data_IF_688962761608
#
_entry.id   IF_688962761608
#
_cell.length_a   1.000
_cell.length_b   1.000
_cell.length_c   1.000
_cell.angle_alpha   90.00
_cell.angle_beta   90.00
_cell.angle_gamma   90.00
#
_symmetry.space_group_name_H-M   'P 1'
#
loop_
_entity.id
_entity.type
_entity.pdbx_description
1 polymer ?
#
# COMPACT_ATOMS: atom_id res chain seq x y z
N UNK A 1 -3.84 -17.15 -21.88
CA UNK A 1 -3.05 -17.37 -22.82
C UNK A 1 -1.55 -17.33 -21.97
N UNK A 2 -1.13 -18.72 -21.60
CA UNK A 2 0.36 -18.42 -21.19
C UNK A 2 1.30 -19.35 -22.46
N UNK A 3 2.26 -19.01 -21.99
CA UNK A 3 3.33 -19.52 -23.04
C UNK A 3 4.41 -20.42 -22.31
N UNK A 4 4.94 -21.68 -22.22
CA UNK A 4 5.18 -22.78 -21.43
C UNK A 4 7.00 -22.89 -22.58
N UNK A 5 7.78 -23.28 -22.00
CA UNK A 5 9.17 -23.71 -22.44
C UNK A 5 9.98 -25.01 -21.56
N UNK A 6 9.85 -26.11 -22.18
CA UNK A 6 9.98 -27.19 -21.00
C UNK A 6 11.79 -27.79 -21.70
N UNK A 7 11.72 -27.92 -20.33
CA UNK A 7 13.49 -28.80 -20.75
C UNK A 7 14.25 -29.45 -19.86
N UNK A 8 14.84 -30.80 -20.60
CA UNK A 8 14.82 -32.33 -19.95
C UNK A 8 15.88 -32.80 -20.89
N UNK A 9 16.63 -34.07 -20.04
CA UNK A 9 16.59 -33.93 -18.21
C UNK A 9 17.65 -32.63 -17.87
N UNK A 10 17.65 -32.28 -15.89
CA UNK A 10 18.14 -31.75 -15.84
C UNK A 10 17.98 -32.53 -14.57
N UNK A 11 19.28 -32.88 -14.10
CA UNK A 11 19.74 -33.93 -13.00
C UNK A 11 19.61 -33.18 -11.47
N UNK A 12 20.18 -32.06 -12.02
CA UNK A 12 20.88 -31.03 -10.35
C UNK A 12 20.23 -29.21 -10.89
N UNK A 13 19.98 -28.82 -10.83
CA UNK A 13 20.18 -27.39 -11.01
C UNK A 13 20.70 -26.15 -10.36
N UNK A 14 21.65 -25.57 -10.26
CA UNK A 14 22.47 -24.98 -9.42
C UNK A 14 22.00 -23.10 -9.59
N UNK A 15 21.48 -22.84 -8.30
CA UNK A 15 20.74 -21.59 -8.55
C UNK A 15 21.94 -20.42 -8.76
N UNK A 16 23.36 -20.16 -8.07
CA UNK A 16 24.15 -19.73 -8.30
C UNK A 16 25.27 -19.41 -9.95
N UNK A 17 24.47 -20.62 -10.56
CA UNK A 17 25.42 -21.10 -11.80
C UNK A 17 24.26 -20.30 -13.19
N UNK A 18 23.07 -20.94 -12.65
CA UNK A 18 22.39 -20.39 -13.42
C UNK A 18 21.68 -18.93 -13.68
N UNK A 19 21.97 -18.52 -12.54
CA UNK A 19 21.86 -16.90 -12.13
C UNK A 19 22.90 -16.27 -13.11
N UNK A 20 24.22 -16.57 -12.23
CA UNK A 20 25.18 -15.98 -13.28
C UNK A 20 25.11 -16.44 -14.69
N UNK A 21 24.92 -17.57 -15.33
CA UNK A 21 24.83 -17.71 -17.13
C UNK A 21 23.29 -16.57 -17.50
N UNK A 22 22.80 -16.48 -16.19
CA UNK A 22 21.57 -15.24 -16.86
C UNK A 22 22.14 -13.66 -17.18
N UNK A 23 22.97 -13.83 -16.78
CA UNK A 23 23.75 -11.90 -16.48
C UNK A 23 23.45 -11.16 -15.92
N UNK A 24 22.23 -11.63 -15.28
CA UNK A 24 21.15 -11.01 -13.97
C UNK A 24 21.50 -10.90 -12.51
N UNK A 25 22.14 -9.91 -11.39
CA UNK A 25 22.25 -9.92 -10.79
C UNK A 25 21.08 -9.66 -9.38
N UNK A 26 19.60 -9.11 -10.38
CA UNK A 26 18.26 -8.88 -9.49
C UNK A 26 17.49 -9.58 -9.93
N UNK A 27 17.84 -11.08 -10.08
CA UNK A 27 16.63 -12.10 -9.93
C UNK A 27 16.63 -12.28 -8.39
N UNK A 28 15.39 -12.47 -7.93
CA UNK A 28 14.52 -13.09 -6.81
C UNK A 28 13.68 -13.91 -7.24
N UNK A 29 13.13 -14.47 -6.18
CA UNK A 29 12.06 -15.49 -5.73
C UNK A 29 10.78 -15.06 -5.11
N UNK A 30 9.35 -14.81 -5.15
CA UNK A 30 8.79 -14.43 -4.29
C UNK A 30 8.64 -15.34 -3.25
N UNK A 31 8.70 -14.48 -2.26
CA UNK A 31 7.94 -15.08 -0.87
C UNK A 31 6.91 -16.10 -0.71
N UNK A 32 6.70 -16.88 0.01
CA UNK A 32 6.02 -17.94 0.59
C UNK A 32 5.76 -19.14 -0.36
N UNK A 33 6.74 -19.23 -1.42
CA UNK A 33 7.16 -20.36 -2.82
C UNK A 33 8.53 -20.85 -1.78
N UNK A 34 8.35 -21.68 -2.53
CA UNK A 34 9.89 -22.97 -1.73
C UNK A 34 10.92 -22.03 -2.48
N UNK A 35 12.07 -21.45 -1.74
CA UNK A 35 12.93 -20.86 -1.77
C UNK A 35 14.70 -21.63 -1.81
N UNK A 36 15.44 -21.34 -3.04
CA UNK A 36 16.38 -21.98 -2.70
C UNK A 36 17.65 -22.29 -1.38
N UNK A 37 17.81 -23.66 -1.30
CA UNK A 37 18.46 -23.97 0.15
C UNK A 37 20.24 -24.71 -0.69
N UNK A 38 20.89 -24.21 0.29
CA UNK A 38 22.46 -24.98 -0.37
C UNK A 38 23.17 -24.55 -2.09
N UNK A 39 22.26 -24.04 -2.42
CA UNK A 39 22.90 -23.33 -4.02
C UNK A 39 21.80 -23.62 -4.84
N UNK A 40 20.52 -25.03 -4.23
CA UNK A 40 19.80 -25.63 -5.09
C UNK A 40 18.67 -25.14 -5.33
N UNK A 41 17.91 -25.56 -6.59
CA UNK A 41 16.97 -25.15 -6.84
C UNK A 41 15.90 -25.79 -6.55
N UNK A 42 14.58 -25.18 -5.83
CA UNK A 42 13.88 -26.00 -5.02
C UNK A 42 12.92 -26.93 -5.88
N UNK A 43 12.50 -27.72 -5.50
CA UNK A 43 11.92 -29.22 -6.20
C UNK A 43 10.10 -28.29 -6.04
N UNK A 44 9.52 -28.85 -7.23
CA UNK A 44 7.99 -28.31 -7.01
C UNK A 44 8.48 -26.38 -8.01
N UNK A 45 7.30 -26.24 -7.16
CA UNK A 45 6.67 -24.60 -8.13
C UNK A 45 7.15 -23.41 -7.50
N UNK A 46 7.81 -22.87 -8.51
CA UNK A 46 8.82 -21.79 -8.00
C UNK A 46 8.05 -20.28 -8.40
N UNK A 47 8.20 -18.76 -7.97
CA UNK A 47 8.25 -18.28 -9.12
C UNK A 47 9.07 -17.24 -8.80
N UNK A 48 10.06 -16.58 -9.80
CA UNK A 48 11.16 -16.17 -10.22
C UNK A 48 11.02 -14.65 -10.82
N UNK A 49 11.33 -13.69 -10.49
CA UNK A 49 11.57 -12.34 -11.48
C UNK A 49 12.35 -11.28 -10.87
N UNK A 50 12.67 -9.96 -11.88
CA UNK A 50 13.61 -9.22 -11.81
C UNK A 50 13.38 -8.04 -10.58
N UNK A 51 13.82 -7.91 -9.88
CA UNK A 51 13.45 -6.89 -8.72
C UNK A 51 13.76 -5.29 -8.73
N UNK A 52 12.19 -4.59 -8.92
CA UNK A 52 12.31 -3.53 -9.70
C UNK A 52 12.28 -3.11 -11.11
N UNK A 53 12.56 -4.53 -11.94
CA UNK A 53 12.19 -4.54 -13.43
C UNK A 53 10.97 -5.41 -13.46
N UNK A 54 10.94 -6.62 -12.84
CA UNK A 54 9.62 -7.33 -13.65
C UNK A 54 8.19 -6.72 -12.98
N UNK A 55 7.25 -6.56 -13.77
CA UNK A 55 5.76 -6.57 -13.81
C UNK A 55 4.82 -7.95 -13.14
N UNK A 56 5.52 -8.87 -13.20
CA UNK A 56 4.78 -10.21 -13.40
C UNK A 56 5.99 -11.01 -12.78
N UNK A 57 6.00 -12.37 -11.88
CA UNK A 57 6.69 -13.12 -11.86
C UNK A 57 6.82 -14.14 -13.15
N UNK A 58 7.88 -14.90 -13.14
CA UNK A 58 7.69 -16.08 -14.28
C UNK A 58 6.97 -17.14 -13.11
N UNK A 59 6.33 -18.37 -13.85
CA UNK A 59 6.35 -19.58 -12.92
C UNK A 59 7.27 -20.40 -13.44
N UNK A 60 8.54 -20.94 -12.36
CA UNK A 60 8.72 -22.04 -12.51
C UNK A 60 8.76 -23.40 -12.15
N UNK A 61 8.21 -24.49 -12.48
CA UNK A 61 8.42 -25.92 -12.08
C UNK A 61 9.79 -26.68 -12.50
N UNK A 62 10.09 -26.62 -11.45
CA UNK A 62 11.41 -28.01 -11.18
C UNK A 62 10.88 -28.99 -10.69
N UNK A 63 10.43 -30.08 -11.19
CA UNK A 63 10.20 -31.57 -10.49
C UNK A 63 10.78 -32.69 -11.54
N UNK A 64 10.90 -33.82 -11.03
CA UNK A 64 11.33 -35.17 -11.83
C UNK A 64 12.32 -35.11 -12.73
N UNK A 65 13.70 -33.80 -12.56
CA UNK A 65 14.40 -33.77 -14.09
C UNK A 65 13.84 -33.19 -14.91
N UNK A 66 12.50 -32.77 -14.63
CA UNK A 66 12.11 -31.41 -16.03
C UNK A 66 12.09 -30.10 -14.97
N UNK A 67 12.20 -29.02 -16.15
CA UNK A 67 11.97 -27.60 -15.67
C UNK A 67 10.94 -26.89 -16.67
N UNK A 68 10.23 -26.68 -16.38
CA UNK A 68 8.85 -25.83 -16.71
C UNK A 68 9.30 -24.08 -16.32
N UNK A 69 9.35 -23.48 -17.73
CA UNK A 69 9.60 -21.64 -17.56
C UNK A 69 8.16 -21.36 -18.36
N UNK A 70 7.30 -21.01 -17.23
CA UNK A 70 6.28 -20.74 -18.11
C UNK A 70 5.92 -18.91 -17.74
N UNK A 71 5.82 -18.25 -18.52
CA UNK A 71 4.97 -17.27 -19.19
C UNK A 71 3.79 -16.61 -18.74
N UNK A 72 3.08 -16.06 -17.81
CA UNK A 72 1.92 -15.59 -17.77
C UNK A 72 1.13 -15.01 -19.16
N UNK A 73 0.14 -14.48 -19.92
CA UNK A 73 -0.74 -13.62 -20.25
C UNK A 73 -0.44 -12.39 -19.58
N UNK A 74 -0.33 -11.25 -20.91
CA UNK A 74 0.11 -9.81 -20.34
C UNK A 74 1.21 -9.49 -19.27
N UNK A 75 2.30 -10.53 -19.23
CA UNK A 75 3.96 -10.34 -19.44
C UNK A 75 4.42 -9.02 -19.40
N UNK A 76 5.33 -8.27 -18.78
CA UNK A 76 6.16 -7.36 -19.97
C UNK A 76 7.36 -7.55 -20.87
N UNK A 77 7.22 -6.83 -21.48
CA UNK A 77 8.68 -7.19 -21.94
C UNK A 77 10.16 -8.30 -21.53
N UNK A 78 10.03 -7.60 -20.51
CA UNK A 78 11.37 -7.09 -19.41
C UNK A 78 11.22 -9.08 -18.56
N UNK A 79 9.88 -9.55 -18.89
CA UNK A 79 9.30 -10.72 -17.81
C UNK A 79 9.80 -11.37 -19.25
N UNK A 80 9.51 -11.27 -20.39
CA UNK A 80 9.96 -12.55 -21.36
C UNK A 80 11.56 -12.56 -22.06
N UNK A 81 12.00 -11.64 -21.43
CA UNK A 81 13.78 -11.31 -21.48
C UNK A 81 14.26 -12.10 -20.64
N UNK A 82 13.51 -12.28 -19.32
CA UNK A 82 13.94 -12.95 -17.65
C UNK A 82 14.05 -14.46 -18.38
N UNK A 83 12.85 -14.96 -18.97
CA UNK A 83 12.30 -15.83 -18.93
C UNK A 83 13.16 -16.75 -20.35
N UNK A 84 13.47 -16.16 -21.10
CA UNK A 84 14.39 -16.15 -22.39
C UNK A 84 15.73 -17.14 -21.64
N UNK A 85 16.39 -15.61 -20.95
CA UNK A 85 17.52 -16.18 -20.32
C UNK A 85 17.60 -17.24 -19.69
N UNK A 86 16.53 -16.98 -18.97
CA UNK A 86 16.61 -18.36 -17.88
C UNK A 86 16.88 -19.64 -18.80
N UNK A 87 16.10 -19.73 -19.62
CA UNK A 87 16.24 -21.25 -20.24
C UNK A 87 17.21 -21.01 -20.89
N UNK A 88 17.90 -19.98 -22.02
CA UNK A 88 19.11 -20.06 -22.67
C UNK A 88 20.34 -20.45 -21.71
N UNK A 89 20.42 -19.94 -20.49
CA UNK A 89 21.25 -20.00 -19.41
C UNK A 89 21.48 -21.79 -18.95
N UNK A 90 19.77 -22.38 -18.23
CA UNK A 90 20.03 -23.86 -18.62
C UNK A 90 20.10 -24.42 -19.16
N UNK A 91 19.54 -24.30 -20.68
CA UNK A 91 20.06 -25.47 -22.23
C UNK A 91 21.38 -25.26 -22.29
N UNK A 92 22.60 -24.36 -21.90
CA UNK A 92 23.62 -23.76 -22.06
C UNK A 92 24.70 -24.91 -21.21
N UNK A 93 24.14 -24.90 -19.40
CA UNK A 93 24.54 -25.38 -18.86
C UNK A 93 24.68 -26.49 -18.56
N UNK A 94 23.21 -27.37 -18.52
CA UNK A 94 23.27 -28.94 -18.69
C UNK A 94 23.34 -29.32 -20.40
N UNK A 95 23.79 -28.62 -21.45
CA UNK A 95 24.12 -29.22 -22.84
C UNK A 95 21.95 -29.72 -23.20
N UNK A 96 20.95 -29.42 -23.15
CA UNK A 96 19.64 -30.06 -23.20
C UNK A 96 19.25 -28.97 -24.21
N UNK A 97 17.91 -29.73 -25.04
CA UNK A 97 17.06 -29.61 -25.99
C UNK A 97 16.04 -28.72 -25.07
N UNK A 98 15.51 -27.65 -25.87
CA UNK A 98 14.07 -26.68 -25.89
C UNK A 98 12.96 -27.67 -25.91
N UNK A 99 11.83 -27.67 -25.74
CA UNK A 99 10.39 -28.12 -26.31
C UNK A 99 9.55 -26.88 -25.81
N UNK A 100 9.54 -25.44 -26.84
CA UNK A 100 8.30 -24.43 -26.49
C UNK A 100 7.25 -25.77 -26.48
N UNK A 101 6.22 -24.92 -26.04
CA UNK A 101 4.55 -24.89 -25.95
C UNK A 101 3.85 -25.28 -27.35
N UNK A 102 4.23 -24.61 -28.05
CA UNK A 102 3.62 -24.05 -29.76
C UNK A 102 4.90 -24.82 -30.75
N UNK A 103 5.88 -25.55 -30.28
CA UNK A 103 6.75 -26.17 -31.71
C UNK A 103 7.73 -27.46 -31.36
N UNK A 104 7.89 -28.21 -32.28
CA UNK A 104 9.07 -29.19 -31.96
C UNK A 104 10.24 -28.78 -31.13
N UNK A 105 10.98 -29.49 -30.30
CA UNK A 105 12.03 -29.86 -29.72
C UNK A 105 13.10 -29.16 -30.63
N UNK A 106 14.27 -28.20 -30.20
CA UNK A 106 15.39 -27.73 -30.84
C UNK A 106 16.07 -27.43 -29.90
N UNK A 107 17.67 -27.25 -30.89
CA UNK A 107 18.79 -26.59 -29.89
C UNK A 107 18.71 -25.62 -29.65
N UNK A 108 19.77 -25.18 -28.64
CA UNK A 108 20.18 -23.75 -28.26
C UNK A 108 19.91 -22.94 -29.06
N UNK A 109 21.20 -23.15 -29.97
CA UNK A 109 20.69 -21.83 -31.42
C UNK A 109 19.70 -21.72 -32.15
N UNK A 110 19.02 -22.38 -32.68
CA UNK A 110 17.61 -22.73 -32.90
C UNK A 110 16.68 -21.99 -32.51
N UNK A 111 16.32 -22.16 -30.56
CA UNK A 111 15.96 -21.67 -29.88
C UNK A 111 16.37 -19.99 -30.24
N UNK A 112 17.62 -19.74 -30.27
CA UNK A 112 18.10 -17.78 -30.19
C UNK A 112 17.52 -17.58 -31.55
N UNK A 113 17.45 -18.30 -32.21
CA UNK A 113 16.85 -17.79 -33.70
C UNK A 113 15.69 -17.70 -33.88
N UNK A 114 14.48 -18.72 -33.54
CA UNK A 114 13.37 -18.30 -33.50
C UNK A 114 12.58 -17.70 -32.12
N UNK A 115 13.21 -17.21 -31.26
CA UNK A 115 12.84 -16.88 -30.07
C UNK A 115 13.83 -15.63 -29.75
N UNK A 116 13.52 -14.65 -30.44
CA UNK A 116 14.34 -13.35 -30.54
C UNK A 116 13.17 -12.03 -30.11
N UNK A 117 14.53 -10.28 -29.99
CA UNK A 117 13.38 -9.37 -30.02
C UNK A 117 12.13 -9.25 -30.46
N UNK A 118 12.16 -9.89 -32.16
CA UNK A 118 11.06 -9.78 -32.56
C UNK A 118 9.75 -10.72 -32.47
N UNK A 119 10.22 -12.23 -31.98
CA UNK A 119 8.78 -13.22 -31.49
C UNK A 119 8.34 -12.57 -30.12
N UNK A 120 9.53 -12.22 -29.14
CA UNK A 120 8.65 -11.17 -27.45
C UNK A 120 7.95 -10.30 -28.23
N UNK A 121 8.21 -8.98 -29.33
CA UNK A 121 7.53 -8.09 -29.23
C UNK A 121 6.13 -8.54 -29.78
N UNK A 122 6.18 -9.18 -30.72
CA UNK A 122 5.00 -10.40 -31.62
C UNK A 122 3.96 -10.81 -30.31
N UNK A 123 4.71 -11.38 -29.76
CA UNK A 123 4.20 -12.64 -28.78
C UNK A 123 3.62 -11.26 -27.57
N UNK A 124 4.06 -11.11 -26.93
CA UNK A 124 3.73 -9.78 -25.81
C UNK A 124 2.75 -8.85 -26.62
N UNK A 125 2.64 -8.50 -27.46
CA UNK A 125 1.58 -7.68 -27.73
C UNK A 125 0.78 -8.58 -28.07
N UNK A 126 0.20 -9.67 -29.04
CA UNK A 126 -0.66 -10.89 -29.21
C UNK A 126 -1.20 -11.37 -27.68
N UNK A 127 -0.79 -11.52 -27.00
CA UNK A 127 -1.13 -11.92 -24.98
C UNK A 127 -1.82 -10.87 -24.61
N UNK A 128 -1.50 -9.74 -24.69
CA UNK A 128 -1.95 -8.39 -24.17
C UNK A 128 -3.48 -7.80 -24.92
N UNK A 129 -3.24 -8.01 -26.12
CA UNK A 129 -4.46 -8.02 -27.09
C UNK A 129 -5.42 -9.08 -26.42
N UNK A 130 -5.34 -10.13 -26.49
CA UNK A 130 -6.40 -10.96 -26.34
C UNK A 130 -6.92 -10.70 -24.77
N UNK A 131 -6.52 -10.78 -23.84
CA UNK A 131 -6.56 -9.91 -22.68
C UNK A 131 -7.85 -8.75 -22.64
N UNK A 132 -7.58 -7.76 -23.11
CA UNK A 132 -8.26 -6.55 -23.70
C UNK A 132 -9.47 -7.10 -24.69
N UNK A 133 -9.54 -8.08 -25.50
CA UNK A 133 -10.30 -8.57 -25.97
C UNK A 133 -10.91 -9.12 -25.29
N UNK A 134 -10.70 -10.54 -24.46
CA UNK A 134 -12.03 -10.37 -23.29
C UNK A 134 -12.17 -9.74 -22.64
N UNK A 135 -11.98 -8.35 -22.11
CA UNK A 135 -12.80 -7.47 -21.77
C UNK A 135 -13.71 -6.78 -22.40
N UNK A 136 -13.33 -6.34 -23.41
CA UNK A 136 -14.44 -6.09 -24.28
C UNK A 136 -15.44 -6.88 -24.97
N UNK A 137 -15.42 -8.15 -24.72
CA UNK A 137 -16.50 -9.23 -24.55
C UNK A 137 -17.44 -9.21 -23.13
N UNK A 138 -16.76 -8.61 -21.87
CA UNK A 138 -17.70 -8.69 -20.94
C UNK A 138 -17.12 -8.24 -20.08
N UNK A 139 -17.67 -6.41 -20.51
CA UNK A 139 -16.98 -5.07 -20.20
C UNK A 139 -17.53 -4.81 -18.59
N UNK A 140 -18.79 -5.70 -17.99
CA UNK A 140 -19.35 -5.77 -16.88
C UNK A 140 -18.50 -6.71 -15.71
N UNK A 141 -17.66 -7.52 -16.20
CA UNK A 141 -16.53 -7.94 -15.24
C UNK A 141 -15.25 -7.21 -15.58
N UNK A 142 -14.41 -7.87 -14.27
CA UNK A 142 -13.01 -7.03 -14.13
C UNK A 142 -12.17 -8.44 -14.60
N UNK A 143 -11.23 -8.52 -14.87
CA UNK A 143 -9.87 -9.14 -14.95
C UNK A 143 -9.24 -8.90 -14.33
N UNK A 144 -8.78 -9.84 -13.40
CA UNK A 144 -7.48 -9.74 -12.54
C UNK A 144 -6.15 -10.42 -13.01
N UNK A 145 -5.37 -9.50 -12.57
CA UNK A 145 -3.77 -9.89 -13.66
C UNK A 145 -2.49 -9.88 -11.78
N UNK A 146 -2.13 -11.41 -11.78
CA UNK A 146 -1.54 -11.20 -10.66
C UNK A 146 0.25 -10.45 -11.26
N UNK A 147 0.16 -9.69 -10.41
CA UNK A 147 2.03 -9.12 -10.20
C UNK A 147 2.76 -9.72 -9.80
N UNK A 148 3.89 -9.02 -9.17
CA UNK A 148 4.87 -9.78 -8.41
C UNK A 148 4.45 -9.40 -6.90
N UNK A 149 3.68 -8.30 -6.61
CA UNK A 149 3.32 -8.13 -5.03
C UNK A 149 1.73 -7.92 -5.07
N UNK A 150 1.14 -7.30 -6.04
CA UNK A 150 0.10 -6.89 -5.84
C UNK A 150 -0.65 -7.49 -7.39
N UNK A 151 -1.98 -7.42 -7.22
CA UNK A 151 -3.00 -8.16 -8.33
C UNK A 151 -3.22 -6.42 -8.80
N UNK A 152 -3.38 -6.38 -10.23
CA UNK A 152 -4.28 -5.55 -11.23
C UNK A 152 -5.68 -6.17 -11.17
N UNK A 153 -6.25 -4.99 -10.77
CA UNK A 153 -7.53 -5.20 -11.78
C UNK A 153 -8.09 -4.02 -12.83
N UNK A 154 -8.04 -4.98 -13.87
CA UNK A 154 -8.59 -4.28 -14.87
C UNK A 154 -10.21 -4.49 -15.15
N UNK A 155 -10.62 -3.31 -15.15
CA UNK A 155 -11.96 -2.58 -15.02
C UNK A 155 -12.35 -1.81 -15.66
N UNK A 156 -13.35 -0.93 -16.00
CA UNK A 156 -14.02 0.23 -16.51
C UNK A 156 -13.06 1.41 -16.46
N UNK A 157 -12.63 1.87 -14.95
CA UNK A 157 -12.02 2.69 -15.12
C UNK A 157 -10.51 3.03 -15.74
N UNK A 158 -10.05 1.57 -15.29
CA UNK A 158 -8.48 1.45 -15.84
C UNK A 158 -8.56 1.57 -17.50
N UNK A 159 -9.52 0.74 -17.93
CA UNK A 159 -9.54 0.02 -19.18
C UNK A 159 -10.13 1.68 -20.44
N UNK A 160 -10.97 2.13 -19.74
CA UNK A 160 -11.27 4.10 -20.17
C UNK A 160 -10.53 4.47 -20.67
N UNK A 161 -9.57 4.70 -19.27
CA UNK A 161 -8.49 5.73 -19.55
C UNK A 161 -7.31 5.73 -20.44
N UNK A 162 -6.81 3.65 -20.01
CA UNK A 162 -6.12 3.22 -21.03
C UNK A 162 -6.43 3.38 -22.47
N UNK A 163 -7.02 3.72 -22.75
CA UNK A 163 -7.52 3.24 -24.47
C UNK A 163 -7.76 4.37 -24.88
N UNK A 164 -7.93 5.04 -24.46
CA UNK A 164 -8.06 6.93 -24.84
C UNK A 164 -6.57 7.14 -25.65
N UNK A 165 -6.14 6.58 -25.40
CA UNK A 165 -4.60 6.67 -27.20
C UNK A 165 -4.25 5.52 -27.49
N UNK A 166 -5.27 4.88 -28.35
CA UNK A 166 -4.88 3.46 -28.74
C UNK A 166 -3.99 2.99 -29.30
N UNK A 167 -2.99 4.29 -29.64
CA UNK A 167 -1.33 3.70 -29.88
C UNK A 167 -0.32 3.49 -28.76
N UNK A 168 -0.62 4.32 -27.20
CA UNK A 168 0.24 3.76 -26.42
C UNK A 168 -0.59 2.86 -25.43
N UNK A 169 -1.69 2.06 -25.85
CA UNK A 169 -2.59 1.18 -25.11
C UNK A 169 -1.59 0.40 -23.77
N UNK A 170 -0.88 -0.45 -25.19
CA UNK A 170 0.80 -1.70 -24.28
C UNK A 170 1.20 -0.88 -23.49
N UNK A 171 2.24 0.55 -24.09
CA UNK A 171 2.91 1.43 -23.04
C UNK A 171 1.89 1.46 -21.58
N UNK A 172 0.53 2.01 -21.55
CA UNK A 172 0.28 2.84 -20.60
C UNK A 172 0.23 1.34 -19.48
N UNK A 173 -0.44 0.22 -19.83
CA UNK A 173 -0.93 -0.89 -19.34
C UNK A 173 0.42 -1.11 -18.48
N UNK A 174 1.31 -1.47 -19.22
CA UNK A 174 2.60 -2.08 -18.26
C UNK A 174 3.30 -1.09 -17.22
N UNK A 175 3.16 0.16 -18.08
CA UNK A 175 3.94 1.16 -17.03
C UNK A 175 2.40 1.70 -15.30
N UNK A 176 1.19 0.89 -15.98
CA UNK A 176 -0.02 1.01 -14.33
C UNK A 176 0.80 -0.42 -13.71
N UNK A 177 1.16 -1.39 -14.37
CA UNK A 177 1.24 -2.99 -13.68
C UNK A 177 2.39 -2.74 -13.12
N UNK A 178 3.42 -2.16 -13.48
CA UNK A 178 4.91 -1.73 -12.67
C UNK A 178 4.49 -1.11 -11.94
N UNK A 179 3.99 0.07 -12.04
CA UNK A 179 3.93 1.09 -10.68
C UNK A 179 2.88 0.48 -9.98
N UNK A 180 1.78 -0.25 -10.11
CA UNK A 180 1.55 -1.17 -8.94
C UNK A 180 1.93 -1.80 -8.09
N UNK A 181 2.88 -2.72 -8.79
CA UNK A 181 4.17 -3.32 -7.82
C UNK A 181 4.83 -2.65 -7.10
N UNK A 182 5.85 -1.61 -7.50
CA UNK A 182 6.49 -0.64 -6.84
C UNK A 182 6.61 0.69 -6.73
N UNK A 183 5.38 0.52 -5.93
CA UNK A 183 4.80 2.53 -5.38
C UNK A 183 5.23 2.92 -4.42
N UNK A 184 5.65 1.49 -3.12
CA UNK A 184 6.66 1.66 -2.06
C UNK A 184 7.72 2.44 -2.76
N UNK A 185 8.54 2.36 -3.69
CA UNK A 185 9.82 3.00 -4.08
C UNK A 185 8.86 4.65 -4.22
N UNK A 186 7.99 5.29 -4.90
CA UNK A 186 7.69 6.18 -5.26
C UNK A 186 7.46 7.53 -4.08
N UNK A 187 7.58 8.73 -4.60
CA UNK A 187 7.24 9.58 -3.54
C UNK A 187 5.93 10.10 -3.92
N UNK A 188 4.94 9.24 -3.14
CA UNK A 188 3.55 9.34 -3.12
C UNK A 188 3.28 9.21 -1.71
N UNK A 189 2.36 9.77 -1.24
CA UNK A 189 1.67 9.56 0.01
C UNK A 189 0.86 8.12 0.09
N UNK A 190 0.79 7.34 0.40
CA UNK A 190 -0.31 6.62 0.38
C UNK A 190 -1.57 6.89 1.65
N UNK A 191 -2.75 7.11 0.89
CA UNK A 191 -3.61 7.41 1.84
C UNK A 191 -4.26 6.59 2.93
N UNK A 192 -4.59 7.05 3.74
CA UNK A 192 -5.22 6.34 4.78
C UNK A 192 -6.66 6.37 4.91
N UNK A 193 -7.57 4.69 4.76
CA UNK A 193 -8.52 4.54 4.74
C UNK A 193 -9.18 4.60 5.92
N UNK A 194 -10.62 5.25 6.79
CA UNK A 194 -10.69 5.17 7.52
C UNK A 194 -12.36 5.06 7.72
N UNK A 195 -12.95 4.08 8.17
CA UNK A 195 -13.92 3.86 8.19
C UNK A 195 -14.65 3.72 9.78
N UNK A 196 -15.88 4.37 9.38
CA UNK A 196 -16.80 5.43 10.30
C UNK A 196 -18.19 4.24 10.30
N UNK A 197 -18.51 4.09 11.75
CA UNK A 197 -19.72 3.51 11.62
C UNK A 197 -20.50 4.36 11.96
N UNK A 198 -21.90 4.30 11.56
CA UNK A 198 -22.84 5.34 12.34
C UNK A 198 -23.20 5.15 13.27
N UNK A 199 -24.48 6.33 14.18
CA UNK A 199 -24.67 6.06 15.44
C UNK A 199 -25.78 4.91 15.67
N UNK A 200 -26.55 4.23 14.36
CA UNK A 200 -27.50 3.42 14.44
C UNK A 200 -26.66 1.64 14.66
N UNK A 201 -25.39 1.64 14.30
CA UNK A 201 -24.75 0.68 13.83
C UNK A 201 -24.91 -0.40 12.55
N UNK A 202 -25.82 0.47 11.64
CA UNK A 202 -26.19 -0.67 10.55
C UNK A 202 -25.27 -0.18 9.34
N UNK A 203 -24.57 1.25 9.73
CA UNK A 203 -23.91 1.69 8.20
C UNK A 203 -22.55 1.98 7.96
N UNK A 204 -21.42 1.23 7.60
CA UNK A 204 -19.78 2.18 7.54
C UNK A 204 -19.46 3.21 6.38
N UNK A 205 -18.97 3.61 6.40
CA UNK A 205 -18.32 4.53 5.32
C UNK A 205 -16.65 4.81 5.56
N UNK A 206 -16.52 4.59 4.32
CA UNK A 206 -15.49 4.81 4.32
C UNK A 206 -14.38 5.89 3.70
N UNK A 207 -13.62 6.42 4.63
CA UNK A 207 -13.18 7.97 4.55
C UNK A 207 -11.73 7.97 4.34
N UNK A 208 -11.49 8.80 3.41
CA UNK A 208 -10.18 9.58 2.81
C UNK A 208 -9.34 11.05 3.34
N UNK A 209 -8.30 11.79 3.44
CA UNK A 209 -7.91 12.70 2.67
C UNK A 209 -7.10 12.63 1.86
N UNK A 210 -7.48 13.86 0.98
CA UNK A 210 -6.53 14.75 -0.44
C UNK A 210 -5.73 15.90 0.15
N UNK A 211 -4.34 16.07 0.27
CA UNK A 211 -3.70 17.24 0.60
C UNK A 211 -3.11 18.08 -0.21
N UNK A 212 -3.08 19.15 -0.04
CA UNK A 212 -2.70 20.53 -1.24
C UNK A 212 -1.21 20.26 -0.96
N UNK A 213 -0.50 19.49 -2.33
CA UNK A 213 0.56 19.51 -2.89
C UNK A 213 1.27 17.87 -2.83
N UNK A 214 0.67 17.34 -2.54
CA UNK A 214 0.63 15.70 -2.23
C UNK A 214 0.47 14.70 -3.17
N UNK A 215 1.19 14.24 -4.11
CA UNK A 215 0.72 13.05 -4.04
C UNK A 215 0.35 12.17 -3.62
N UNK A 216 -0.99 11.71 -4.20
CA UNK A 216 -1.97 10.85 -3.07
C UNK A 216 -2.45 9.28 -4.27
N UNK A 217 -2.00 8.18 -3.73
CA UNK A 217 -2.51 6.95 -3.91
C UNK A 217 -3.58 6.53 -2.94
N UNK A 218 -4.71 6.20 -3.06
CA UNK A 218 -5.78 5.72 -3.06
C UNK A 218 -6.33 4.68 -3.35
N UNK A 219 -5.52 3.27 -2.68
CA UNK A 219 -6.05 1.62 -2.07
C UNK A 219 -7.42 1.55 -2.02
N UNK A 220 -8.38 2.07 -2.74
CA UNK A 220 -9.63 1.61 -2.36
C UNK A 220 -10.69 1.63 -3.68
N UNK A 221 -11.59 1.13 -3.74
CA UNK A 221 -13.12 1.42 -4.65
C UNK A 221 -13.98 2.06 -4.58
N UNK A 222 -14.53 2.82 -3.71
CA UNK A 222 -15.73 3.36 -2.75
C UNK A 222 -15.20 4.10 -1.14
N UNK A 223 -14.64 5.47 -1.53
CA UNK A 223 -14.21 6.06 -0.29
C UNK A 223 -14.59 7.52 -0.88
N UNK A 224 -15.04 8.25 0.25
CA UNK A 224 -14.95 9.46 0.47
C UNK A 224 -13.89 10.02 0.93
N UNK A 225 -13.65 11.41 -0.07
CA UNK A 225 -12.39 12.32 0.04
C UNK A 225 -12.65 13.55 1.06
N UNK A 226 -12.26 13.74 1.81
CA UNK A 226 -12.20 15.02 2.30
C UNK A 226 -10.58 15.73 1.58
N UNK A 227 -11.23 17.25 1.04
CA UNK A 227 -9.57 18.09 0.69
C UNK A 227 -9.57 19.10 1.88
N UNK A 228 -8.10 18.78 1.93
CA UNK A 228 -7.20 19.74 2.90
C UNK A 228 -5.92 20.30 2.39
N UNK A 229 -6.37 22.01 2.64
CA UNK A 229 -4.82 22.46 2.64
C UNK A 229 -4.67 23.02 3.98
N UNK A 230 -3.05 23.35 3.95
CA UNK A 230 -2.28 23.92 5.56
C UNK A 230 -3.00 25.22 5.75
N UNK A 231 -3.65 25.60 5.04
CA UNK A 231 -4.31 27.41 5.06
C UNK A 231 -5.83 27.26 6.31
N UNK A 232 -6.64 25.66 5.68
CA UNK A 232 -7.60 24.83 5.96
C UNK A 232 -7.52 24.79 7.69
N UNK A 233 -6.03 24.17 7.67
CA UNK A 233 -5.99 23.91 9.60
C UNK A 233 -5.43 24.96 10.35
N UNK A 234 -5.11 25.93 9.75
CA UNK A 234 -5.52 27.24 10.99
C UNK A 234 -6.00 28.20 11.29
N UNK A 235 -7.70 27.94 10.29
CA UNK A 235 -8.57 28.69 10.51
C UNK A 235 -9.62 27.69 11.86
N UNK A 236 -9.67 28.79 12.96
CA UNK A 236 -11.09 28.89 13.67
C UNK A 236 -12.24 28.85 13.38
N UNK A 237 -13.33 27.51 12.74
CA UNK A 237 -14.12 28.05 12.17
C UNK A 237 -15.29 26.95 12.94
N UNK A 238 -16.16 26.47 13.74
CA UNK A 238 -17.23 25.80 13.90
C UNK A 238 -18.01 25.95 12.82
N UNK A 239 -18.10 26.88 12.08
CA UNK A 239 -18.83 26.73 10.86
C UNK A 239 -18.62 26.00 9.05
N UNK A 240 -17.51 25.39 9.45
CA UNK A 240 -16.97 25.05 7.85
C UNK A 240 -17.50 23.69 8.00
N UNK A 241 -18.88 23.46 6.67
CA UNK A 241 -19.10 22.19 6.45
C UNK A 241 -18.22 21.27 6.00
N UNK A 242 -17.53 20.19 6.11
CA UNK A 242 -16.67 19.14 5.90
C UNK A 242 -17.61 18.67 4.33
N UNK A 243 -16.64 18.97 3.61
CA UNK A 243 -16.89 18.24 2.42
C UNK A 243 -16.44 16.69 2.07
N UNK A 244 -17.11 16.23 1.94
CA UNK A 244 -17.08 14.99 1.05
C UNK A 244 -17.51 14.32 0.03
N UNK A 245 -16.47 13.59 -0.95
CA UNK A 245 -16.78 13.98 -2.47
C UNK A 245 -16.65 12.48 -2.82
N UNK A 246 -17.05 11.29 -3.88
CA UNK A 246 -16.67 10.65 -3.78
C UNK A 246 -15.44 10.10 -4.81
N UNK A 247 -14.60 9.12 -4.28
CA UNK A 247 -13.07 9.09 -4.90
C UNK A 247 -13.29 8.97 -6.54
N UNK A 248 -14.18 8.05 -7.37
CA UNK A 248 -14.19 8.59 -8.67
C UNK A 248 -14.89 10.04 -8.93
N UNK A 249 -16.04 10.47 -8.50
CA UNK A 249 -15.54 12.39 -8.58
C UNK A 249 -14.61 12.74 -8.66
N UNK A 250 -14.10 13.11 -7.59
CA UNK A 250 -12.89 13.55 -7.54
C UNK A 250 -11.48 13.24 -8.79
N UNK A 251 -11.37 11.89 -9.17
CA UNK A 251 -10.64 11.81 -10.04
C UNK A 251 -11.33 12.22 -11.04
N UNK A 252 -12.45 12.18 -11.67
CA UNK A 252 -13.03 13.13 -12.88
C UNK A 252 -12.91 14.36 -12.77
N UNK A 253 -12.90 15.00 -11.66
CA UNK A 253 -12.73 16.75 -11.36
C UNK A 253 -11.19 16.64 -11.61
N UNK A 254 -9.84 16.07 -11.29
CA UNK A 254 -8.85 15.92 -11.54
C UNK A 254 -8.58 15.81 -12.92
N UNK A 255 -8.96 15.03 -13.70
CA UNK A 255 -9.35 14.30 -15.24
C UNK A 255 -7.49 14.18 -15.40
N UNK A 256 -7.15 14.13 -16.90
CA UNK A 256 -6.26 13.38 -16.98
C UNK A 256 -5.06 13.17 -16.32
N UNK A 257 -4.67 13.59 -15.44
CA UNK A 257 -3.48 13.52 -14.67
C UNK A 257 -3.85 12.86 -13.42
N UNK A 258 -5.20 12.38 -12.75
CA UNK A 258 -5.23 11.33 -12.02
C UNK A 258 -5.23 9.74 -12.63
N UNK A 259 -4.65 9.21 -11.93
CA UNK A 259 -4.07 8.03 -12.77
C UNK A 259 -5.31 6.72 -12.27
N UNK A 260 -5.67 6.21 -13.00
CA UNK A 260 -6.13 4.67 -12.49
C UNK A 260 -5.00 3.30 -13.13
N UNK A 261 -4.25 3.13 -11.76
CA UNK A 261 -3.64 2.55 -11.91
C UNK A 261 -4.06 0.91 -12.07
N UNK A 262 -5.19 1.04 -10.86
CA UNK A 262 -5.51 -0.52 -10.90
C UNK A 262 -7.41 -0.03 -10.97
N UNK A 263 -7.80 -0.63 -10.58
CA UNK A 263 -9.99 -0.60 -11.06
C UNK A 263 -9.82 0.09 -9.24
N UNK A 264 -9.17 -0.34 -8.01
CA UNK A 264 -9.14 -0.18 -6.68
C UNK A 264 -7.76 1.04 -6.41
N UNK A 265 -7.29 1.79 -7.41
CA UNK A 265 -6.03 2.19 -7.01
C UNK A 265 -5.77 3.45 -8.00
N UNK A 266 -6.27 4.10 -7.05
CA UNK A 266 -6.29 5.97 -7.95
C UNK A 266 -4.91 6.42 -7.36
N UNK A 267 -3.97 7.09 -8.40
CA UNK A 267 -3.09 7.88 -8.32
C UNK A 267 -3.12 9.50 -8.59
N UNK A 268 -3.91 10.03 -7.50
CA UNK A 268 -3.81 11.84 -7.40
C UNK A 268 -2.35 12.51 -7.84
N UNK A 269 -2.09 13.13 -8.75
CA UNK A 269 -1.19 14.03 -8.49
C UNK A 269 -1.22 15.22 -7.26
N UNK A 270 -0.10 15.57 -6.91
CA UNK A 270 0.08 16.90 -5.77
C UNK A 270 -0.28 18.29 -6.70
N UNK A 271 -1.63 18.56 -6.42
CA UNK A 271 -2.05 20.14 -6.57
C UNK A 271 -1.89 20.94 -5.61
N UNK A 272 -1.33 21.63 -6.50
CA UNK A 272 -1.51 23.18 -5.09
C UNK A 272 -1.78 24.24 -6.05
N UNK A 273 -1.94 25.65 -5.13
CA UNK A 273 -2.20 27.13 -5.44
C UNK A 273 -3.30 27.14 -6.65
N UNK A 274 -3.59 27.54 -7.59
CA UNK A 274 -5.36 27.79 -8.57
C UNK A 274 -5.55 26.33 -8.98
N UNK A 275 -4.90 25.31 -9.29
CA UNK A 275 -5.36 24.31 -9.37
C UNK A 275 -6.36 23.39 -8.21
N UNK A 276 -5.55 23.71 -7.05
CA UNK A 276 -6.18 23.32 -5.68
C UNK A 276 -7.31 24.03 -5.30
N UNK A 277 -7.40 25.27 -5.66
CA UNK A 277 -8.82 26.26 -5.27
C UNK A 277 -9.87 25.79 -6.50
N UNK A 278 -9.39 25.51 -7.54
CA UNK A 278 -10.30 25.32 -8.54
C UNK A 278 -10.74 23.75 -7.91
N UNK A 279 -10.30 23.01 -7.64
CA UNK A 279 -10.65 21.64 -7.34
C UNK A 279 -11.61 21.90 -5.63
N UNK A 280 -11.23 22.12 -5.04
CA UNK A 280 -12.24 22.84 -4.02
C UNK A 280 -13.61 23.67 -3.84
N UNK A 281 -13.48 24.34 -4.93
CA UNK A 281 -14.97 25.01 -5.61
C UNK A 281 -15.88 24.05 -6.01
N UNK A 282 -15.00 23.01 -7.16
CA UNK A 282 -16.05 22.20 -7.80
C UNK A 282 -16.47 21.43 -7.18
N UNK A 283 -15.83 20.42 -5.77
CA UNK A 283 -15.30 19.97 -4.56
C UNK A 283 -17.22 20.53 -4.09
N UNK A 284 -16.92 21.71 -3.35
CA UNK A 284 -18.16 22.01 -2.94
C UNK A 284 -19.75 21.73 -3.78
N UNK A 285 -19.66 21.86 -4.99
CA UNK A 285 -21.01 21.77 -5.68
C UNK A 285 -21.42 20.73 -6.22
N UNK A 286 -20.33 19.44 -5.80
CA UNK A 286 -21.19 17.65 -5.70
C UNK A 286 -20.49 17.00 -4.38
N UNK A 287 -20.29 17.84 -3.17
CA UNK A 287 -20.33 17.21 -2.20
C UNK A 287 -21.56 16.69 -1.77
N UNK A 288 -21.26 15.33 -0.61
CA UNK A 288 -22.70 14.44 -0.19
C UNK A 288 -22.89 15.25 0.92
N UNK A 289 -24.25 15.68 1.25
CA UNK A 289 -24.57 15.85 2.52
C UNK A 289 -24.75 15.27 3.66
N UNK A 290 -24.78 13.41 3.65
CA UNK A 290 -24.91 12.96 4.32
C UNK A 290 -23.51 11.85 3.95
N UNK A 291 -22.58 11.27 4.67
CA UNK A 291 -21.70 10.67 4.16
C UNK A 291 -22.14 9.26 4.44
N UNK A 292 -23.10 9.02 5.38
CA UNK A 292 -23.83 7.30 5.47
C UNK A 292 -24.52 6.75 4.34
N UNK A 293 -25.33 8.11 3.50
CA UNK A 293 -26.06 7.64 2.17
C UNK A 293 -24.64 6.65 1.36
N UNK A 294 -23.65 6.74 1.04
CA UNK A 294 -22.48 6.12 0.66
C UNK A 294 -22.11 4.84 1.58
N UNK A 295 -22.79 4.58 2.35
CA UNK A 295 -22.40 3.78 3.40
C UNK A 295 -22.90 2.38 3.00
N UNK A 296 -21.81 1.23 3.59
CA UNK A 296 -22.22 -0.16 3.53
C UNK A 296 -22.45 -1.05 4.69
N UNK A 297 -23.11 -2.08 4.44
CA UNK A 297 -23.58 -2.56 5.49
C UNK A 297 -22.42 -3.22 5.92
N UNK A 298 -22.21 -2.81 7.47
CA UNK A 298 -21.06 -3.23 8.36
C UNK A 298 -20.60 -4.89 8.44
N UNK A 299 -21.71 -5.75 8.15
CA UNK A 299 -22.24 -7.02 8.11
C UNK A 299 -21.50 -7.70 6.89
N UNK A 300 -21.50 -7.30 5.93
CA UNK A 300 -21.45 -7.38 4.45
C UNK A 300 -20.66 -6.06 3.76
N UNK A 301 -19.45 -5.99 4.06
CA UNK A 301 -18.28 -4.94 3.15
C UNK A 301 -18.17 -5.79 2.04
N UNK A 302 -18.63 -5.36 0.97
CA UNK A 302 -18.47 -5.54 -0.72
C UNK A 302 -17.03 -5.02 -1.49
N UNK A 303 -16.82 -4.30 -0.65
CA UNK A 303 -15.43 -3.08 -0.71
C UNK A 303 -13.98 -4.02 0.06
N UNK A 304 -14.32 -5.09 1.50
CA UNK A 304 -13.43 -5.78 1.51
C UNK A 304 -12.13 -6.92 0.33
N UNK A 305 -11.34 -6.83 0.12
CA UNK A 305 -10.45 -7.81 -0.51
C UNK A 305 -10.68 -9.10 0.17
N UNK A 306 -11.10 -9.85 -0.50
CA UNK A 306 -10.94 -11.25 -0.28
C UNK A 306 -9.65 -11.98 -0.06
N UNK A 307 -9.20 -11.43 0.80
CA UNK A 307 -7.87 -11.63 1.64
C UNK A 307 -7.52 -10.79 2.62
N UNK A 308 -8.30 -9.59 2.73
CA UNK A 308 -8.41 -8.87 4.21
C UNK A 308 -9.39 -9.84 5.21
N UNK A 309 -9.82 -11.02 4.37
CA UNK A 309 -10.32 -11.64 6.02
C UNK A 309 -8.54 -11.51 6.52
N UNK A 310 -8.59 -10.68 7.82
CA UNK A 310 -7.10 -10.94 8.41
C UNK A 310 -7.62 -11.99 9.50
N UNK A 311 -6.31 -12.83 9.52
CA UNK A 311 -6.53 -13.91 10.09
C UNK A 311 -6.41 -13.15 11.70
N UNK A 312 -7.31 -13.66 12.11
CA UNK A 312 -7.83 -12.69 13.33
C UNK A 312 -6.27 -12.94 14.44
N UNK A 313 -5.71 -11.03 14.20
CA UNK A 313 -4.03 -11.09 14.09
C UNK A 313 -3.95 -11.57 16.35
N UNK A 314 -3.00 -11.96 16.34
CA UNK A 314 -2.64 -12.35 17.91
C UNK A 314 -3.54 -11.44 19.33
N UNK A 315 -3.73 -10.38 18.52
CA UNK A 315 -5.03 -9.67 19.41
C UNK A 315 -6.20 -9.59 19.47
N UNK A 316 -6.56 -9.68 20.78
CA UNK A 316 -8.18 -9.38 20.94
C UNK A 316 -8.99 -8.32 20.75
N UNK A 317 -10.03 -8.22 20.98
CA UNK A 317 -10.74 -6.53 20.89
C UNK A 317 -9.99 -5.86 21.90
N UNK A 318 -10.47 -6.57 22.69
CA UNK A 318 -10.01 -5.86 24.26
C UNK A 318 -8.56 -5.35 23.80
N UNK A 319 -7.58 -6.10 23.70
CA UNK A 319 -6.41 -5.90 23.05
C UNK A 319 -6.30 -4.62 22.32
N UNK A 320 -7.12 -4.36 20.98
CA UNK A 320 -7.11 -3.16 20.33
C UNK A 320 -7.75 -2.13 21.20
N UNK A 321 -8.53 -2.20 22.08
CA UNK A 321 -9.38 -1.44 22.68
C UNK A 321 -8.65 -0.30 23.69
N UNK A 322 -7.38 -1.68 24.30
CA UNK A 322 -6.06 -1.06 25.22
C UNK A 322 -5.45 -0.16 24.21
N UNK A 323 -4.76 -0.54 22.58
CA UNK A 323 -4.31 0.27 22.42
C UNK A 323 -4.38 1.64 22.20
N UNK A 324 -5.69 1.69 21.48
CA UNK A 324 -6.31 2.98 21.41
C UNK A 324 -6.13 3.98 22.24
N UNK A 325 -5.91 3.58 23.24
CA UNK A 325 -5.31 4.57 24.46
C UNK A 325 -3.75 5.26 24.51
N UNK A 326 -3.04 4.16 23.16
CA UNK A 326 -1.66 4.78 23.34
C UNK A 326 -1.08 6.36 22.69
N UNK A 327 -2.02 6.82 21.72
CA UNK A 327 -2.27 7.93 21.10
C UNK A 327 -2.26 8.90 22.62
N UNK A 328 -3.46 8.71 23.36
CA UNK A 328 -3.84 9.88 24.38
C UNK A 328 -2.92 9.80 25.55
N UNK A 329 -1.93 8.92 25.65
CA UNK A 329 -1.65 8.66 26.86
C UNK A 329 0.07 9.65 26.63
N UNK A 330 0.89 9.25 25.48
CA UNK A 330 1.74 10.11 24.66
C UNK A 330 1.70 11.35 24.65
N UNK A 331 0.07 11.86 23.98
CA UNK A 331 -0.31 13.22 24.03
C UNK A 331 -0.28 13.71 25.83
N UNK A 332 -1.07 13.10 26.62
CA UNK A 332 -0.75 13.16 27.81
C UNK A 332 0.79 13.60 28.49
N UNK A 333 1.40 12.67 28.54
CA UNK A 333 2.95 12.24 29.00
C UNK A 333 3.69 13.95 28.02
N UNK A 334 3.67 14.15 26.89
CA UNK A 334 4.26 15.11 26.12
C UNK A 334 3.83 16.54 26.72
N UNK A 335 2.06 16.89 26.73
CA UNK A 335 1.62 17.71 26.79
C UNK A 335 1.62 18.28 28.13
N UNK A 336 1.84 17.43 29.19
CA UNK A 336 1.63 17.74 31.06
C UNK A 336 3.24 18.04 31.23
N UNK A 337 4.37 18.05 30.32
CA UNK A 337 5.25 18.18 30.55
C UNK A 337 5.60 19.24 31.49
N UNK A 338 5.03 20.39 31.21
CA UNK A 338 4.98 21.96 31.80
C UNK A 338 4.01 21.63 32.76
N UNK A 339 3.31 21.04 33.52
CA UNK A 339 2.56 21.39 34.43
C UNK A 339 0.80 21.23 34.23
N UNK A 340 0.63 21.28 32.81
CA UNK A 340 -1.09 21.01 32.63
C UNK A 340 -1.64 21.41 31.57
N UNK A 341 -2.45 20.39 31.14
CA UNK A 341 -2.62 20.57 29.97
C UNK A 341 -4.28 21.09 28.88
N UNK A 342 -3.75 21.82 28.53
CA UNK A 342 -4.91 23.26 28.28
C UNK A 342 -6.34 22.68 27.03
N UNK A 343 -7.21 23.70 26.96
CA UNK A 343 -8.29 22.75 26.42
C UNK A 343 -7.29 22.82 24.68
N UNK A 344 -6.90 23.95 24.29
CA UNK A 344 -6.22 24.55 23.06
C UNK A 344 -5.23 23.33 22.75
N UNK A 345 -4.82 22.91 23.52
CA UNK A 345 -3.39 21.53 23.07
C UNK A 345 -4.39 20.31 22.88
N UNK A 346 -5.57 20.09 23.65
CA UNK A 346 -6.04 19.32 22.96
C UNK A 346 -7.08 19.15 22.08
N UNK A 347 -6.95 20.24 21.83
CA UNK A 347 -8.13 20.63 20.13
C UNK A 347 -6.98 20.49 19.27
N UNK A 348 -5.75 20.91 19.06
CA UNK A 348 -4.37 20.96 18.21
C UNK A 348 -4.65 19.60 18.44
N UNK A 349 -4.49 17.96 19.42
CA UNK A 349 -3.83 16.81 19.06
C UNK A 349 -5.31 16.73 18.47
N UNK A 350 -6.67 16.71 18.65
CA UNK A 350 -7.39 16.15 18.11
C UNK A 350 -7.40 16.24 16.45
N UNK A 351 -7.06 17.92 16.26
CA UNK A 351 -6.77 18.43 14.26
C UNK A 351 -6.01 17.50 13.76
N UNK A 352 -4.68 16.76 14.86
CA UNK A 352 -3.65 16.38 14.46
C UNK A 352 -3.94 15.12 14.01
N UNK A 353 -4.73 14.31 14.55
CA UNK A 353 -5.30 12.92 14.62
C UNK A 353 -6.02 12.67 13.50
N UNK A 354 -6.96 14.10 13.22
CA UNK A 354 -8.29 13.72 12.15
C UNK A 354 -6.99 14.15 10.78
N UNK A 355 -5.88 14.54 10.60
CA UNK A 355 -4.73 14.60 9.36
C UNK A 355 -4.64 13.48 9.17
N UNK A 356 -4.88 12.84 9.81
CA UNK A 356 -4.00 11.48 9.79
C UNK A 356 -2.47 11.11 10.25
N UNK A 357 -1.86 9.94 11.36
CA UNK A 357 -0.46 10.25 11.79
C UNK A 357 -0.06 9.46 10.81
N UNK A 358 0.78 10.46 9.95
CA UNK A 358 1.84 9.54 8.80
C UNK A 358 2.60 8.27 9.64
N UNK A 359 2.45 7.07 9.80
CA UNK A 359 2.53 6.05 10.36
C UNK A 359 2.66 4.92 9.35
N UNK A 360 3.95 3.89 9.35
CA UNK A 360 4.07 2.84 8.93
C UNK A 360 3.58 1.46 9.86
N UNK A 361 2.74 1.84 10.46
CA UNK A 361 1.99 0.34 11.80
C UNK A 361 0.82 0.85 11.54
N UNK A 362 0.37 0.21 10.58
CA UNK A 362 -0.97 -0.59 10.35
C UNK A 362 -1.39 -1.04 11.54
N UNK A 363 -1.19 -1.60 12.42
CA UNK A 363 -2.09 -1.57 14.01
C UNK A 363 -2.05 -0.08 14.61
N UNK A 364 -1.17 0.76 14.70
CA UNK A 364 -1.48 2.21 14.85
C UNK A 364 -2.54 2.81 13.97
N UNK A 365 -2.56 2.30 13.01
CA UNK A 365 -3.79 2.89 11.95
C UNK A 365 -4.86 2.80 12.54
N UNK A 366 -4.66 1.40 12.42
CA UNK A 366 -6.54 0.55 13.04
C UNK A 366 -7.05 1.08 14.30
N UNK A 367 -5.88 1.33 15.19
CA UNK A 367 -6.22 1.70 16.48
C UNK A 367 -6.72 3.08 16.52
N UNK A 368 -6.09 4.22 15.56
CA UNK A 368 -6.46 5.45 15.38
C UNK A 368 -8.21 5.50 15.14
N UNK A 369 -8.47 4.73 14.53
CA UNK A 369 -10.01 4.77 14.17
C UNK A 369 -10.92 5.04 15.43
N UNK A 370 -10.45 3.61 16.33
CA UNK A 370 -11.22 4.00 17.75
C UNK A 370 -11.17 5.29 18.68
N UNK A 371 -10.00 5.71 18.56
CA UNK A 371 -9.36 6.88 19.02
C UNK A 371 -10.35 8.32 18.73
N UNK A 372 -10.66 8.47 17.39
CA UNK A 372 -11.02 9.04 16.46
C UNK A 372 -12.78 9.07 17.32
N UNK A 373 -13.34 7.74 17.30
CA UNK A 373 -14.35 7.72 17.20
C UNK A 373 -15.21 8.13 18.64
N UNK A 374 -13.93 7.81 19.80
CA UNK A 374 -14.53 7.77 21.09
C UNK A 374 -13.38 9.09 22.01
N UNK A 375 -12.84 10.61 20.91
CA UNK A 375 -12.10 11.18 21.75
C UNK A 375 -12.05 11.51 22.74
N UNK A 376 -13.25 12.34 22.96
CA UNK A 376 -13.45 13.48 24.03
C UNK A 376 -13.67 12.06 25.94
N UNK A 377 -14.31 10.98 25.45
CA UNK A 377 -14.56 10.33 26.41
C UNK A 377 -13.28 9.81 26.69
N UNK A 378 -12.24 9.47 26.06
CA UNK A 378 -10.72 8.61 26.21
C UNK A 378 -10.25 9.75 26.88
N UNK A 379 -9.74 10.87 26.23
CA UNK A 379 -8.58 12.12 26.70
C UNK A 379 -9.68 12.46 28.20
N UNK A 380 -11.10 12.49 28.35
CA UNK A 380 -11.88 12.87 29.05
C UNK A 380 -11.18 11.81 30.33
N UNK A 381 -11.09 11.30 30.63
CA UNK A 381 -10.92 9.90 31.86
C UNK A 381 -8.96 10.07 31.75
N UNK A 382 -8.57 10.66 31.26
CA UNK A 382 -7.23 11.40 31.26
C UNK A 382 -7.07 12.23 32.42
N UNK A 383 -7.78 13.46 31.73
CA UNK A 383 -8.12 14.94 32.46
C UNK A 383 -8.42 14.81 33.78
N UNK A 384 -9.84 13.70 33.71
CA UNK A 384 -9.88 13.59 35.47
C UNK A 384 -9.60 12.53 36.12
N UNK A 385 -8.25 12.34 35.61
CA UNK A 385 -7.29 10.89 36.90
C UNK A 385 -7.57 9.81 36.63
N UNK A 386 -8.92 9.60 36.13
CA UNK A 386 -9.30 8.12 36.30
C UNK A 386 -8.45 7.53 35.33
N UNK A 387 -7.95 7.21 34.53
CA UNK A 387 -6.85 6.82 33.99
C UNK A 387 -5.54 7.14 34.29
N UNK A 388 -4.46 6.60 34.41
CA UNK A 388 -3.36 6.87 34.40
C UNK A 388 -2.06 6.78 33.11
N UNK A 389 -2.03 8.00 32.44
CA UNK A 389 -0.84 7.26 31.15
C UNK A 389 0.26 6.58 31.27
N UNK A 390 1.22 6.70 32.82
CA UNK A 390 1.89 5.71 32.40
C UNK A 390 1.70 4.56 32.55
N UNK A 391 1.10 4.14 33.51
CA UNK A 391 -0.10 2.96 33.72
C UNK A 391 0.11 1.70 32.29
N UNK A 392 -1.27 2.97 31.37
CA UNK A 392 -2.07 2.68 30.16
C UNK A 392 -0.41 2.30 28.92
N UNK A 393 0.17 3.12 29.31
CA UNK A 393 1.28 2.60 28.11
C UNK A 393 2.59 1.23 29.24
N UNK A 394 2.41 1.34 30.21
CA UNK A 394 3.11 -0.02 30.89
C UNK A 394 2.07 -1.06 30.32
N UNK A 395 1.04 -1.17 30.43
CA UNK A 395 -0.08 -2.10 29.63
C UNK A 395 0.24 -2.34 28.02
N UNK A 396 0.52 -1.38 27.75
CA UNK A 396 0.55 -1.27 25.77
C UNK A 396 1.62 -1.66 25.82
N UNK A 397 2.58 -1.71 26.31
CA UNK A 397 4.01 -2.41 25.89
C UNK A 397 3.96 -3.77 26.20
N UNK A 398 3.35 -4.32 27.25
CA UNK A 398 3.16 -5.94 27.51
C UNK A 398 2.25 -6.36 26.69
N UNK A 399 1.05 -5.79 25.77
CA UNK A 399 0.74 -6.47 25.20
C UNK A 399 1.60 -6.32 23.42
N UNK A 400 2.18 -5.11 23.37
CA UNK A 400 2.80 -5.35 22.11
C UNK A 400 3.98 -6.02 22.11
N UNK A 401 4.87 -6.43 23.25
CA UNK A 401 6.16 -6.96 23.21
C UNK A 401 5.59 -8.67 23.38
N UNK A 402 4.62 -8.75 24.28
CA UNK A 402 3.92 -10.38 23.99
C UNK A 402 2.99 -11.00 23.45
N UNK A 403 2.51 -10.35 22.18
CA UNK A 403 1.97 -10.55 21.33
C UNK A 403 1.79 -10.64 19.98
N UNK A 404 3.39 -9.65 19.58
CA UNK A 404 3.02 -9.33 18.36
C UNK A 404 4.72 -9.38 17.88
N UNK A 405 5.02 -9.68 16.61
CA UNK A 405 6.50 -9.93 16.44
C UNK A 405 7.27 -8.63 16.79
N UNK A 406 8.78 -8.46 17.11
CA UNK A 406 9.80 -7.49 16.69
C UNK A 406 9.54 -6.61 16.16
N UNK A 407 9.27 -6.85 15.33
CA UNK A 407 9.18 -5.49 13.81
C UNK A 407 7.56 -4.78 13.86
N UNK A 408 6.48 -5.79 14.14
CA UNK A 408 5.47 -4.96 14.44
C UNK A 408 5.41 -4.03 15.88
N UNK A 409 5.91 -4.66 16.59
CA UNK A 409 6.16 -3.68 17.68
C UNK A 409 7.12 -2.61 17.81
N UNK A 410 7.93 -3.02 16.91
CA UNK A 410 9.09 -1.83 17.18
C UNK A 410 8.10 -0.64 16.18
N UNK A 411 7.68 -0.95 14.59
CA UNK A 411 7.00 -0.11 13.91
C UNK A 411 5.53 0.63 14.63
N UNK A 412 5.31 0.60 15.93
CA UNK A 412 4.00 0.61 16.47
C UNK A 412 4.82 2.11 17.84
N UNK A 413 5.90 1.31 17.98
CA UNK A 413 6.31 2.12 19.18
C UNK A 413 6.91 3.50 18.62
N UNK A 414 7.73 3.19 17.14
CA UNK A 414 7.80 4.86 16.68
C UNK A 414 7.15 5.29 16.31
N UNK A 415 6.06 4.79 16.24
CA UNK A 415 5.22 5.70 15.52
C UNK A 415 4.02 6.23 16.75
N UNK A 416 3.84 6.07 18.06
CA UNK A 416 3.63 6.61 19.37
C UNK A 416 5.17 7.61 19.67
N UNK A 417 5.94 7.25 19.33
CA UNK A 417 6.91 8.71 19.80
C UNK A 417 7.25 9.59 18.65
N UNK A 418 6.57 9.19 17.40
CA UNK A 418 6.45 10.29 16.38
C UNK A 418 5.40 11.09 16.34
N UNK A 419 4.32 10.81 17.37
CA UNK A 419 3.13 11.59 17.58
C UNK A 419 3.57 12.30 18.77
N UNK A 420 4.42 11.85 19.76
CA UNK A 420 4.64 12.82 20.41
C UNK A 420 5.20 14.03 19.91
N UNK A 421 5.95 13.61 18.92
CA UNK A 421 7.26 14.79 18.40
C UNK A 421 6.24 15.89 17.89
N UNK A 422 5.40 15.26 17.27
CA UNK A 422 4.26 16.22 16.52
C UNK A 422 3.46 17.15 17.35
N UNK A 423 2.96 16.11 18.55
CA UNK A 423 2.21 16.93 19.57
C UNK A 423 3.22 17.83 20.18
N UNK A 424 5.02 17.64 20.38
CA UNK A 424 5.77 18.87 20.99
C UNK A 424 5.63 20.03 19.92
N UNK A 425 5.95 19.67 18.77
CA UNK A 425 6.15 20.75 17.64
C UNK A 425 4.82 21.49 17.44
N UNK A 426 3.88 20.83 18.12
CA UNK A 426 2.73 21.65 17.43
C UNK A 426 2.02 22.46 18.95
N UNK A 427 2.47 22.41 20.11
CA UNK A 427 2.77 22.81 21.24
C UNK A 427 3.52 23.92 21.23
N UNK A 428 4.96 24.05 20.86
CA UNK A 428 5.85 24.87 21.02
C UNK A 428 5.33 26.08 20.71
N UNK A 429 5.67 26.90 21.99
CA UNK A 429 5.45 28.15 22.38
C UNK A 429 4.32 29.01 22.69
N UNK A 430 3.08 28.80 23.63
CA UNK A 430 2.31 29.46 24.10
C UNK A 430 1.78 30.55 23.20
N UNK A 431 1.00 29.84 22.31
CA UNK A 431 -0.18 30.57 20.97
C UNK A 431 0.91 31.35 20.25
N UNK A 432 2.13 31.62 19.88
CA UNK A 432 2.42 32.30 18.81
C UNK A 432 3.32 33.63 18.76
N UNK A 433 3.52 33.63 20.66
CA UNK A 433 4.09 35.15 21.33
C UNK A 433 5.16 34.90 21.59
N UNK A 434 6.15 33.79 21.60
CA UNK A 434 7.08 33.37 21.52
C UNK A 434 7.99 32.07 20.78
N UNK A 435 8.16 32.25 19.98
CA UNK A 435 9.30 31.40 19.31
C UNK A 435 8.93 29.61 18.84
N UNK A 436 8.76 28.96 17.34
CA UNK A 436 8.67 27.63 17.30
C UNK A 436 9.47 26.90 17.60
N UNK A 437 10.20 26.55 18.86
CA UNK A 437 10.85 25.56 19.48
C UNK A 437 10.08 25.00 20.45
N UNK A 438 9.77 23.22 20.50
CA UNK A 438 9.93 22.63 21.48
C UNK A 438 10.61 22.62 22.52
N UNK A 439 10.26 23.19 24.00
CA UNK A 439 10.41 23.47 24.78
C UNK A 439 11.54 22.42 25.73
N UNK A 440 12.28 22.83 26.98
CA UNK A 440 12.67 21.62 27.19
C UNK A 440 12.51 21.09 28.01
N UNK A 441 11.34 20.79 28.58
CA UNK A 441 10.25 20.30 29.32
C UNK A 441 9.83 19.14 28.63
N UNK A 442 9.24 19.27 27.46
CA UNK A 442 8.51 18.59 26.43
C UNK A 442 9.91 18.14 25.68
N UNK A 443 11.02 18.56 25.64
CA UNK A 443 12.09 17.61 24.43
C UNK A 443 12.83 16.60 25.76
N UNK A 444 12.61 16.79 27.07
CA UNK A 444 12.68 15.50 28.32
C UNK A 444 11.71 15.09 28.42
N UNK A 445 10.37 15.29 27.89
CA UNK A 445 9.62 13.93 28.01
C UNK A 445 9.26 13.07 27.00
N UNK A 446 10.36 13.42 25.36
CA UNK A 446 9.94 12.88 24.86
C UNK A 446 11.64 11.70 24.37
N UNK A 447 12.55 12.13 25.15
CA UNK A 447 13.93 11.59 25.21
C UNK A 447 13.16 10.38 26.88
N UNK A 448 12.52 10.31 27.69
CA UNK A 448 11.51 9.83 29.03
C UNK A 448 11.04 8.87 28.09
N UNK A 449 10.24 9.09 26.87
CA UNK A 449 9.17 8.21 26.31
C UNK A 449 10.06 7.54 24.86
N UNK A 450 10.88 7.95 24.64
CA UNK A 450 11.53 7.26 24.28
C UNK A 450 12.42 5.90 24.84
N UNK A 451 13.19 6.17 25.58
CA UNK A 451 13.56 5.66 26.66
C UNK A 451 13.04 4.28 27.13
N UNK A 452 11.12 4.84 27.30
CA UNK A 452 10.74 4.15 28.20
C UNK A 452 9.94 3.20 26.82
N UNK A 453 9.80 3.31 25.77
CA UNK A 453 9.13 2.61 24.50
C UNK A 453 10.25 1.59 24.09
N UNK A 454 11.69 1.54 24.98
CA UNK A 454 13.10 0.94 24.50
C UNK A 454 13.62 1.27 22.73
N UNK A 455 12.71 2.54 22.71
CA UNK A 455 13.76 3.23 21.24
C UNK A 455 15.26 3.68 21.38
N UNK A 456 15.32 4.24 22.41
CA UNK A 456 16.99 4.63 22.40
C UNK A 456 17.74 3.11 22.81
N UNK A 457 18.44 3.84 22.22
CA UNK A 457 19.71 2.43 22.55
C UNK A 457 20.26 3.19 23.35
N UNK A 458 21.55 2.72 24.06
CA UNK A 458 22.42 2.62 24.83
C UNK A 458 23.69 3.60 24.29
#
# INVERSE_FOLDING_TARGET
>A
MSHSFYLKPIPQLDVAKVMAATGYNDVRFVEGYPQPQADAWPQGLTYVYRDEVSARALEVDYSDEVLQVRIFAASSPDDYRLALKLVEAVASLHGTRIEPEDNEEMTLPDFQAAYGEAWLKDHCKSCLAAILQSYTRNPESSIKLSGVNRTMELGKRVFTQMTQDKSRVAQEFFARLKKLNYFDKEDVYQATIIVLGNKQGDRNVRLSTYTEGVPTLFVDKNTLITLVSDADLSRNDDERKQQFVPLHELARMIGERAQWISENVLLAPGLSGDEWQRLQRHAAEIAVDDMFEYGFDPHNDPFAEAGQAAAAGPLSDDDIKLLAYAPIAVFCIVAAADGSIDKKEVKAFQVELLKGIITDSELMQKVMVHVVSDFEGMIGAFLKQEVDAKEKLEQILRVLDGKLSAEESHKFKVSMLSIGKSVAEASGGFLGMFGSKISKEEKRALVGLAMFLGLAGE
#
